data_IF_688387493706
#
_entry.id   IF_688387493706
#
_cell.length_a   1.000
_cell.length_b   1.000
_cell.length_c   1.000
_cell.angle_alpha   90.00
_cell.angle_beta   90.00
_cell.angle_gamma   90.00
#
_symmetry.space_group_name_H-M   'P 1'
#
loop_
_entity.id
_entity.type
_entity.pdbx_description
1 polymer ?
#
# COMPACT_ATOMS: atom_id res chain seq x y z
N UNK A 1 15.33 -21.95 35.83
CA UNK A 1 14.43 -21.23 36.98
C UNK A 1 12.84 -22.28 37.22
N UNK A 2 12.56 -22.38 38.41
CA UNK A 2 11.06 -23.39 38.26
C UNK A 2 10.16 -21.69 38.90
N UNK A 3 9.37 -21.35 37.82
CA UNK A 3 8.11 -20.67 38.08
C UNK A 3 6.86 -21.14 38.97
N UNK A 4 6.83 -20.77 40.13
CA UNK A 4 5.13 -21.48 40.40
C UNK A 4 4.45 -20.41 39.87
N UNK A 5 3.23 -21.26 39.36
CA UNK A 5 1.92 -20.74 39.10
C UNK A 5 0.79 -21.06 39.97
N UNK A 6 -0.40 -19.90 39.67
CA UNK A 6 -1.34 -20.53 40.83
C UNK A 6 -1.99 -20.99 39.08
N UNK A 7 -2.33 -22.59 39.70
CA UNK A 7 -3.20 -23.30 39.28
C UNK A 7 -4.78 -22.87 39.76
N UNK A 8 -5.88 -22.53 38.23
CA UNK A 8 -7.00 -21.73 38.45
C UNK A 8 -7.88 -23.25 38.87
N UNK A 9 -9.23 -23.61 39.55
CA UNK A 9 -10.05 -24.53 39.89
C UNK A 9 -10.29 -25.40 38.09
N UNK A 10 -10.99 -26.45 38.14
CA UNK A 10 -11.41 -26.84 36.79
C UNK A 10 -12.29 -26.28 35.97
N UNK A 11 -13.15 -25.43 36.99
CA UNK A 11 -14.84 -24.82 35.96
C UNK A 11 -14.19 -23.80 35.60
N UNK A 12 -13.29 -23.50 36.53
CA UNK A 12 -12.28 -21.87 35.50
C UNK A 12 -11.92 -22.40 34.91
N UNK A 13 -10.65 -22.99 34.76
CA UNK A 13 -9.80 -23.49 33.34
C UNK A 13 -11.17 -24.10 31.86
N UNK A 14 -11.87 -24.60 32.75
CA UNK A 14 -12.83 -24.97 31.42
C UNK A 14 -13.68 -23.66 30.90
N UNK A 15 -14.11 -22.24 31.66
CA UNK A 15 -14.46 -21.43 31.29
C UNK A 15 -13.87 -20.22 30.36
N UNK A 16 -12.19 -20.32 30.88
CA UNK A 16 -11.46 -20.03 30.12
C UNK A 16 -10.99 -20.30 28.97
N UNK A 17 -10.86 -21.92 28.94
CA UNK A 17 -10.43 -22.89 27.75
C UNK A 17 -11.76 -22.17 26.56
N UNK A 18 -12.72 -22.15 27.14
CA UNK A 18 -14.21 -22.07 26.37
C UNK A 18 -13.67 -20.55 26.01
N UNK A 19 -13.68 -19.47 26.76
CA UNK A 19 -13.22 -17.94 25.86
C UNK A 19 -12.43 -18.08 24.74
N UNK A 20 -11.21 -18.84 25.04
CA UNK A 20 -10.30 -18.81 23.92
C UNK A 20 -10.74 -19.42 22.88
N UNK A 21 -11.16 -20.49 22.92
CA UNK A 21 -11.97 -21.49 21.91
C UNK A 21 -13.26 -20.58 20.61
N UNK A 22 -13.66 -19.80 21.42
CA UNK A 22 -14.97 -18.91 21.10
C UNK A 22 -13.87 -17.57 20.38
N UNK A 23 -12.92 -17.12 21.44
CA UNK A 23 -11.92 -16.27 20.39
C UNK A 23 -11.04 -16.09 19.33
N UNK A 24 -10.73 -17.76 19.38
CA UNK A 24 -9.87 -18.08 17.94
C UNK A 24 -10.90 -18.68 16.64
N UNK A 25 -12.35 -18.93 17.19
CA UNK A 25 -13.28 -19.10 16.43
C UNK A 25 -13.66 -18.23 15.02
N UNK A 26 -13.57 -16.72 16.39
CA UNK A 26 -14.00 -15.43 15.83
C UNK A 26 -13.01 -14.98 14.96
N UNK A 27 -11.94 -15.39 15.38
CA UNK A 27 -10.55 -14.62 14.58
C UNK A 27 -10.18 -15.03 12.98
N UNK A 28 -10.83 -16.55 13.27
CA UNK A 28 -10.71 -17.50 11.91
C UNK A 28 -12.10 -16.89 11.02
N UNK A 29 -13.18 -16.93 11.54
CA UNK A 29 -14.30 -16.48 10.91
C UNK A 29 -14.30 -14.55 10.03
N UNK A 30 -13.23 -13.97 10.51
CA UNK A 30 -12.95 -12.47 10.53
C UNK A 30 -11.79 -12.43 9.49
N UNK A 31 -10.97 -13.50 9.39
CA UNK A 31 -9.87 -13.53 8.68
C UNK A 31 -10.75 -14.28 7.37
N UNK A 32 -11.62 -15.24 7.18
CA UNK A 32 -12.54 -16.09 6.16
C UNK A 32 -13.25 -14.59 5.56
N UNK A 33 -13.68 -13.92 5.91
CA UNK A 33 -14.56 -12.65 5.91
C UNK A 33 -13.67 -11.53 4.78
N UNK A 34 -12.52 -11.47 5.22
CA UNK A 34 -11.39 -10.75 4.89
C UNK A 34 -10.74 -11.11 3.78
N UNK A 35 -10.91 -12.30 3.34
CA UNK A 35 -10.03 -12.70 2.34
C UNK A 35 -11.25 -12.91 1.00
N UNK A 36 -12.27 -12.98 1.53
CA UNK A 36 -13.59 -13.22 0.95
C UNK A 36 -13.73 -11.55 0.27
N UNK A 37 -13.44 -10.43 0.92
CA UNK A 37 -13.87 -9.38 0.87
C UNK A 37 -12.32 -8.71 -0.72
N UNK A 38 -11.19 -8.78 0.16
CA UNK A 38 -10.47 -8.77 -0.92
C UNK A 38 -10.20 -9.72 -2.48
N UNK A 39 -10.86 -10.65 -2.33
CA UNK A 39 -11.40 -11.29 -3.58
C UNK A 39 -12.10 -10.56 -4.39
N UNK A 40 -13.24 -10.28 -3.49
CA UNK A 40 -14.59 -9.39 -4.49
C UNK A 40 -14.29 -7.97 -4.99
N UNK A 41 -13.44 -7.43 -4.05
CA UNK A 41 -12.49 -6.08 -4.21
C UNK A 41 -11.90 -6.09 -6.09
N UNK A 42 -11.16 -7.37 -5.01
CA UNK A 42 -10.45 -7.77 -7.06
C UNK A 42 -11.34 -7.88 -7.91
N UNK A 43 -11.85 -8.40 -7.88
CA UNK A 43 -12.92 -8.74 -9.11
C UNK A 43 -14.08 -7.71 -9.49
N UNK A 44 -14.18 -7.05 -9.08
CA UNK A 44 -15.17 -5.65 -9.36
C UNK A 44 -14.08 -4.67 -9.82
N UNK A 45 -13.16 -4.39 -9.14
CA UNK A 45 -12.14 -3.17 -10.00
C UNK A 45 -11.70 -4.23 -10.95
N UNK A 46 -11.25 -6.00 -11.56
CA UNK A 46 -10.75 -5.96 -12.90
C UNK A 46 -12.40 -5.66 -14.00
N UNK A 47 -13.57 -5.62 -13.05
CA UNK A 47 -14.49 -4.96 -13.69
C UNK A 47 -14.98 -3.65 -13.72
N UNK A 48 -14.57 -3.15 -13.50
CA UNK A 48 -14.49 -1.65 -13.34
C UNK A 48 -13.37 -1.32 -14.46
N UNK A 49 -12.81 -2.16 -15.43
CA UNK A 49 -11.68 -1.66 -16.42
C UNK A 49 -12.78 -2.08 -17.78
N UNK A 50 -12.58 -1.39 -19.11
CA UNK A 50 -12.78 -2.31 -20.33
C UNK A 50 -11.71 -3.84 -20.41
N UNK A 51 -12.44 -4.79 -20.78
CA UNK A 51 -11.90 -6.05 -21.16
C UNK A 51 -10.92 -5.66 -22.60
N UNK A 52 -10.08 -6.59 -22.68
CA UNK A 52 -9.50 -5.95 -24.10
C UNK A 52 -10.25 -5.92 -25.39
N UNK A 53 -10.25 -4.77 -25.93
CA UNK A 53 -11.05 -4.56 -27.03
C UNK A 53 -12.37 -4.23 -26.97
N UNK A 54 -12.69 -4.00 -25.83
CA UNK A 54 -14.17 -2.93 -25.11
C UNK A 54 -13.71 -1.54 -25.06
N UNK A 55 -14.60 -1.16 -25.08
CA UNK A 55 -14.72 0.71 -24.69
C UNK A 55 -15.27 0.58 -23.39
N UNK A 56 -15.98 -0.17 -23.41
CA UNK A 56 -17.39 -0.35 -21.85
C UNK A 56 -16.65 -1.67 -20.95
N UNK A 57 -17.12 -0.99 -19.92
CA UNK A 57 -16.99 -2.18 -18.32
C UNK A 57 -18.37 -2.77 -18.21
N UNK A 58 -17.78 -3.78 -17.55
CA UNK A 58 -18.69 -4.42 -17.14
C UNK A 58 -19.73 -3.77 -16.01
N UNK A 59 -19.13 -3.30 -15.06
CA UNK A 59 -19.94 -1.99 -13.96
C UNK A 59 -19.26 -0.69 -14.02
N UNK A 60 -19.86 0.04 -13.42
CA UNK A 60 -19.88 1.45 -13.23
C UNK A 60 -20.28 1.85 -12.10
N UNK A 61 -19.80 2.91 -11.98
CA UNK A 61 -20.61 3.98 -10.86
C UNK A 61 -21.65 4.74 -11.18
N UNK A 62 -22.62 5.18 -10.81
CA UNK A 62 -23.80 5.94 -11.14
C UNK A 62 -23.72 6.77 -11.84
N UNK A 63 -23.56 7.44 -12.81
CA UNK A 63 -23.26 8.60 -13.97
C UNK A 63 -21.97 8.66 -14.73
N UNK A 64 -21.01 7.36 -14.39
CA UNK A 64 -19.91 7.09 -15.10
C UNK A 64 -20.27 6.10 -16.44
N UNK A 65 -21.50 6.16 -17.39
CA UNK A 65 -21.73 5.49 -18.27
C UNK A 65 -21.07 5.06 -19.88
N UNK A 66 -20.19 6.53 -20.29
CA UNK A 66 -19.58 6.82 -21.01
C UNK A 66 -18.70 5.72 -21.43
N UNK A 67 -18.19 5.39 -22.95
CA UNK A 67 -17.10 4.67 -23.51
C UNK A 67 -16.03 5.29 -23.11
N UNK A 68 -14.94 4.50 -22.68
CA UNK A 68 -13.69 4.36 -22.39
C UNK A 68 -12.73 5.58 -23.89
N UNK A 69 -12.14 6.57 -23.97
CA UNK A 69 -11.71 6.68 -24.75
C UNK A 69 -10.12 6.57 -24.59
N UNK A 70 -9.27 6.24 -25.93
CA UNK A 70 -7.47 6.33 -25.69
C UNK A 70 -6.93 7.56 -25.33
N UNK A 71 -6.11 7.83 -24.38
CA UNK A 71 -5.48 9.09 -24.30
C UNK A 71 -3.73 8.43 -24.60
N UNK A 72 -3.38 9.65 -24.96
CA UNK A 72 -1.94 9.42 -24.97
C UNK A 72 -1.45 9.92 -23.51
N UNK A 73 -0.43 9.31 -22.32
CA UNK A 73 -0.33 9.17 -21.27
C UNK A 73 0.77 10.66 -20.92
N UNK A 74 1.45 11.06 -21.96
CA UNK A 74 2.25 12.38 -22.09
C UNK A 74 1.69 13.63 -22.40
N UNK A 75 0.14 13.44 -22.76
CA UNK A 75 -0.77 14.49 -23.28
C UNK A 75 -1.42 14.89 -21.98
N UNK A 76 -1.51 13.94 -21.21
CA UNK A 76 -2.13 13.96 -19.52
C UNK A 76 -1.27 14.05 -18.27
N UNK A 77 -0.05 13.65 -18.10
CA UNK A 77 0.75 14.10 -17.63
C UNK A 77 2.31 14.91 -17.90
N UNK A 78 2.97 15.56 -17.09
CA UNK A 78 4.19 15.73 -17.53
C UNK A 78 4.62 14.53 -16.11
N UNK A 79 5.84 14.10 -17.48
CA UNK A 79 6.97 12.81 -16.93
C UNK A 79 8.63 13.54 -16.48
N UNK A 80 8.29 13.44 -14.98
CA UNK A 80 9.78 14.04 -14.42
C UNK A 80 11.07 12.94 -14.02
N UNK A 81 11.76 12.74 -14.43
CA UNK A 81 13.08 11.88 -14.39
C UNK A 81 14.21 12.57 -13.67
N UNK A 82 14.27 11.75 -12.12
CA UNK A 82 15.28 11.69 -11.08
C UNK A 82 16.60 11.57 -11.87
N UNK A 83 18.00 12.09 -10.54
CA UNK A 83 18.87 12.27 -11.01
C UNK A 83 19.76 11.41 -10.44
N UNK A 84 20.91 10.90 -10.46
CA UNK A 84 22.11 10.28 -10.22
C UNK A 84 22.61 11.05 -8.70
N UNK A 85 22.55 10.51 -8.00
CA UNK A 85 23.68 11.35 -6.53
C UNK A 85 24.76 10.33 -6.49
N UNK A 86 26.14 11.41 -6.65
CA UNK A 86 27.28 10.97 -5.90
C UNK A 86 27.03 10.08 -4.40
N UNK A 87 28.08 9.70 -3.93
CA UNK A 87 28.09 9.33 -2.37
C UNK A 87 28.73 10.34 -1.56
N UNK A 88 29.17 11.22 -1.40
CA UNK A 88 29.69 12.85 -0.92
C UNK A 88 28.65 13.25 -1.42
N UNK A 89 27.42 13.07 -1.89
CA UNK A 89 26.26 14.29 -1.93
C UNK A 89 25.19 13.72 -0.86
N UNK A 90 25.12 12.39 -0.71
CA UNK A 90 24.20 11.79 0.09
C UNK A 90 25.04 11.80 1.75
N UNK A 91 23.87 12.77 2.49
CA UNK A 91 24.17 13.05 4.12
C UNK A 91 23.22 12.37 4.99
N UNK A 92 23.78 11.74 5.96
CA UNK A 92 22.81 11.09 7.41
C UNK A 92 21.63 12.22 7.64
N UNK A 93 21.91 13.12 7.64
CA UNK A 93 20.84 14.49 7.97
C UNK A 93 21.30 15.62 6.99
N UNK A 94 19.80 16.67 6.27
CA UNK A 94 20.22 17.62 5.60
C UNK A 94 18.77 18.04 5.46
N UNK A 95 18.59 19.41 4.77
CA UNK A 95 17.79 20.23 3.90
C UNK A 95 16.87 19.02 3.37
N UNK A 96 17.05 18.48 3.00
CA UNK A 96 16.43 18.08 1.53
C UNK A 96 16.33 15.90 1.49
N UNK A 97 14.94 15.45 1.78
CA UNK A 97 15.51 13.78 2.11
C UNK A 97 15.27 13.59 0.57
N UNK A 98 16.37 12.96 0.39
CA UNK A 98 16.45 11.93 -0.89
C UNK A 98 15.66 10.81 -1.39
N UNK A 99 15.05 10.56 -2.18
CA UNK A 99 14.22 9.20 -2.54
C UNK A 99 15.16 8.93 -3.89
N UNK A 100 15.20 7.31 -3.60
CA UNK A 100 15.73 6.30 -4.28
C UNK A 100 15.44 4.62 -4.09
N UNK A 101 15.82 4.39 -5.61
CA UNK A 101 15.18 2.86 -5.49
C UNK A 101 15.55 2.25 -4.09
N UNK A 102 16.46 2.17 -3.35
CA UNK A 102 16.31 1.64 -1.98
C UNK A 102 15.66 1.65 -1.28
N UNK A 103 15.26 3.00 -0.55
CA UNK A 103 14.16 3.36 0.30
C UNK A 103 12.70 3.79 -0.88
N UNK A 104 12.50 3.61 -1.41
CA UNK A 104 11.50 3.78 -2.48
C UNK A 104 10.09 2.93 -1.90
N UNK A 105 10.49 1.92 -1.51
CA UNK A 105 9.15 1.26 -0.91
C UNK A 105 9.14 1.03 0.54
N UNK A 106 10.53 1.34 1.11
CA UNK A 106 10.62 1.61 2.20
C UNK A 106 10.71 3.11 3.03
N UNK A 107 10.29 3.25 4.29
CA UNK A 107 10.00 4.71 5.01
C UNK A 107 11.16 4.35 5.95
N UNK A 108 12.18 3.60 6.23
CA UNK A 108 12.71 2.90 7.17
C UNK A 108 14.18 3.37 6.71
N UNK A 109 14.96 4.22 5.61
CA UNK A 109 15.75 4.71 5.65
C UNK A 109 16.18 5.86 4.99
N UNK A 110 16.57 6.90 5.19
CA UNK A 110 16.49 8.29 4.63
C UNK A 110 18.05 8.80 4.15
N UNK A 111 18.03 9.03 2.93
CA UNK A 111 19.07 9.85 2.90
C UNK A 111 19.02 11.93 2.46
N UNK A 112 20.20 12.58 2.93
CA UNK A 112 19.45 13.90 2.32
C UNK A 112 20.83 14.40 2.10
N UNK A 113 20.22 15.73 1.07
CA UNK A 113 20.99 16.59 0.47
C UNK A 113 20.88 18.21 1.21
N UNK A 114 22.11 18.85 0.87
CA UNK A 114 21.99 20.29 1.09
C UNK A 114 21.70 20.81 -0.67
N UNK A 115 21.55 19.86 -1.13
CA UNK A 115 21.62 20.69 -2.32
C UNK A 115 20.12 21.57 -3.11
N UNK A 116 21.39 22.70 -3.82
CA UNK A 116 19.63 23.30 -4.09
C UNK A 116 19.90 22.84 -5.81
N UNK A 117 18.83 22.18 -6.39
CA UNK A 117 18.74 21.72 -7.79
C UNK A 117 17.32 22.41 -8.53
N UNK A 118 17.21 22.36 -10.19
CA UNK A 118 16.12 23.05 -10.55
C UNK A 118 14.92 22.60 -9.99
N UNK A 119 13.40 22.97 -10.41
CA UNK A 119 12.58 22.64 -9.87
C UNK A 119 12.10 21.22 -10.42
N UNK A 120 12.66 20.70 -11.36
CA UNK A 120 12.24 19.51 -11.97
C UNK A 120 13.02 18.32 -11.60
N UNK A 121 13.95 18.46 -10.15
CA UNK A 121 14.19 17.64 -9.80
C UNK A 121 13.63 17.27 -8.40
N UNK A 122 12.81 17.77 -8.08
CA UNK A 122 11.48 18.10 -6.82
C UNK A 122 10.50 17.21 -6.73
N UNK A 123 10.22 16.48 -6.07
CA UNK A 123 8.72 15.75 -6.21
C UNK A 123 7.88 16.60 -5.38
N UNK A 124 6.77 17.05 -5.40
CA UNK A 124 5.72 17.24 -4.88
C UNK A 124 4.62 16.89 -4.04
N UNK A 125 4.00 17.54 -3.03
CA UNK A 125 2.57 16.75 -2.76
C UNK A 125 1.80 16.27 -4.02
N UNK A 126 1.16 15.64 -3.82
CA UNK A 126 0.44 15.29 -5.02
C UNK A 126 0.87 14.55 -6.10
N UNK A 127 2.06 14.30 -6.32
CA UNK A 127 2.94 13.72 -6.97
C UNK A 127 2.66 12.21 -7.13
N UNK A 128 2.58 11.51 -8.43
CA UNK A 128 2.83 10.00 -8.29
C UNK A 128 4.43 9.69 -8.75
N UNK A 129 4.93 8.82 -7.71
CA UNK A 129 6.08 8.41 -7.87
C UNK A 129 5.81 7.21 -8.56
N UNK A 130 6.81 6.34 -9.39
CA UNK A 130 6.84 5.36 -9.65
C UNK A 130 8.33 4.54 -10.02
N UNK A 131 8.25 3.37 -10.45
CA UNK A 131 9.72 3.15 -11.08
C UNK A 131 9.39 2.49 -11.76
N UNK A 132 10.44 2.19 -12.85
CA UNK A 132 10.36 1.09 -14.44
C UNK A 132 11.25 -0.52 -14.23
#
# INVERSE_FOLDING_TARGET
MKQSVLVPNLDEQQKIGTFFKQLDHLITLHQRKLDLLKELKKGLLQKLFPANGQDRPEIRFKGFADAWEKRKLGELAEFINGRAYKQDELLTSGKYPVLRVGNFYTNDKWYYSDLELPEKYYAKKGDLLYMD
#
